data_IF_097422247683
#
_entry.id   IF_097422247683
#
_cell.length_a   1.000
_cell.length_b   1.000
_cell.length_c   1.000
_cell.angle_alpha   90.00
_cell.angle_beta   90.00
_cell.angle_gamma   90.00
#
_symmetry.space_group_name_H-M   'P 1'
#
loop_
_entity.id
_entity.type
_entity.pdbx_description
1 polymer ?
#
# COMPACT_ATOMS: atom_id res chain seq x y z
N UNK A 1 -9.23 11.21 -11.27
CA UNK A 1 -9.68 10.93 -10.09
C UNK A 1 -9.28 9.40 -9.73
N UNK A 2 -8.10 9.14 -8.62
CA UNK A 2 -8.24 8.10 -8.58
C UNK A 2 -8.89 7.12 -7.94
N UNK A 3 -9.21 5.74 -8.37
CA UNK A 3 -10.09 4.93 -7.60
C UNK A 3 -9.46 4.88 -5.79
N UNK A 4 -10.50 5.01 -4.53
CA UNK A 4 -10.30 5.60 -3.12
C UNK A 4 -10.00 3.84 -3.01
N UNK A 5 -9.00 3.33 -2.86
CA UNK A 5 -8.10 1.75 -2.62
C UNK A 5 -8.67 1.31 -1.16
N UNK A 6 -9.03 -0.02 -0.53
CA UNK A 6 -9.32 -0.20 0.76
C UNK A 6 -8.13 -0.88 1.18
N UNK A 7 -7.25 -0.31 2.27
CA UNK A 7 -5.95 -1.14 2.48
C UNK A 7 -6.11 -2.69 2.80
N UNK A 8 -5.64 -3.93 2.25
CA UNK A 8 -5.70 -5.21 2.36
C UNK A 8 -5.15 -5.67 4.12
N UNK A 9 -5.95 -6.41 4.31
CA UNK A 9 -5.55 -7.06 6.07
C UNK A 9 -5.11 -8.51 5.72
N UNK A 10 -4.11 -8.83 6.96
CA UNK A 10 -3.42 -9.86 7.10
C UNK A 10 -3.62 -10.94 7.89
N UNK A 11 -3.20 -12.21 7.89
CA UNK A 11 -3.45 -12.71 9.12
C UNK A 11 -2.26 -13.05 9.82
N UNK A 12 -1.91 -13.86 11.02
CA UNK A 12 -1.19 -13.85 12.16
C UNK A 12 0.02 -14.92 11.26
N UNK A 13 0.97 -14.43 11.26
CA UNK A 13 2.28 -15.52 10.76
C UNK A 13 3.87 -15.09 12.01
N UNK A 14 4.20 -16.26 12.15
CA UNK A 14 5.48 -16.50 13.16
C UNK A 14 6.64 -16.76 11.70
N UNK A 15 7.11 -16.43 11.36
CA UNK A 15 8.66 -16.95 10.57
C UNK A 15 9.64 -18.24 10.94
N UNK A 16 9.54 -17.97 12.29
CA UNK A 16 10.95 -19.01 13.17
C UNK A 16 10.00 -20.58 12.87
N UNK A 17 9.19 -20.71 13.24
CA UNK A 17 7.93 -21.53 13.09
C UNK A 17 8.38 -22.45 12.05
N UNK A 18 8.71 -21.93 10.64
CA UNK A 18 8.62 -21.77 9.06
C UNK A 18 10.07 -21.99 8.67
N UNK A 19 11.66 -21.09 9.28
CA UNK A 19 12.42 -20.69 8.44
C UNK A 19 13.54 -20.70 9.96
N UNK A 20 14.31 -20.78 9.42
CA UNK A 20 15.69 -20.73 10.49
C UNK A 20 16.86 -20.01 9.54
N UNK A 21 18.28 -19.39 10.49
CA UNK A 21 18.74 -18.79 9.52
C UNK A 21 20.10 -18.45 10.62
N UNK A 22 21.28 -19.32 10.02
CA UNK A 22 22.74 -19.37 10.49
C UNK A 22 23.10 -17.77 10.84
N UNK A 23 22.86 -17.31 9.71
CA UNK A 23 23.62 -15.84 9.93
C UNK A 23 22.44 -14.52 9.03
N UNK A 24 22.15 -13.86 9.39
CA UNK A 24 21.85 -13.41 10.81
C UNK A 24 20.54 -14.20 11.63
N UNK A 25 20.72 -14.83 12.84
CA UNK A 25 19.48 -16.03 13.63
C UNK A 25 18.10 -15.22 13.89
N UNK A 26 18.77 -13.81 14.31
CA UNK A 26 17.35 -13.42 14.56
C UNK A 26 16.37 -13.07 13.23
N UNK A 27 16.69 -13.06 12.08
CA UNK A 27 16.03 -12.31 10.91
C UNK A 27 14.63 -12.86 10.69
N UNK A 28 14.14 -13.93 10.67
CA UNK A 28 13.11 -14.31 10.67
C UNK A 28 12.41 -14.32 12.02
N UNK A 29 12.77 -14.01 13.14
CA UNK A 29 12.20 -13.37 14.32
C UNK A 29 11.95 -11.58 14.10
N UNK A 30 12.39 -11.11 13.71
CA UNK A 30 12.61 -9.36 13.18
C UNK A 30 11.60 -9.18 12.15
N UNK A 31 11.63 -10.37 11.03
CA UNK A 31 10.69 -10.24 10.00
C UNK A 31 9.14 -10.37 10.75
N UNK A 32 8.72 -11.05 11.45
CA UNK A 32 7.54 -11.46 12.06
C UNK A 32 7.39 -10.44 13.05
N UNK A 33 8.18 -9.82 13.96
CA UNK A 33 7.97 -8.74 14.46
C UNK A 33 7.00 -7.72 13.93
N UNK A 34 7.95 -7.13 12.88
CA UNK A 34 7.30 -6.42 11.88
C UNK A 34 6.25 -6.61 11.09
N UNK A 35 5.80 -8.11 10.70
CA UNK A 35 4.84 -8.00 10.21
C UNK A 35 3.59 -7.84 11.41
N UNK A 36 3.48 -8.80 12.37
CA UNK A 36 2.56 -8.10 13.75
C UNK A 36 2.48 -6.74 13.59
N UNK A 37 3.67 -5.58 14.25
CA UNK A 37 3.23 -4.70 13.70
C UNK A 37 2.34 -4.09 12.59
N UNK A 38 2.53 -4.00 11.73
CA UNK A 38 1.91 -4.07 10.17
C UNK A 38 0.62 -4.41 10.35
N UNK A 39 0.29 -5.62 11.01
CA UNK A 39 -1.24 -6.19 10.73
C UNK A 39 -1.53 -5.53 11.76
N UNK A 40 -1.30 -4.78 13.06
CA UNK A 40 -1.66 -4.62 13.61
C UNK A 40 -2.69 -3.40 14.06
N UNK A 41 -1.46 -2.12 12.94
CA UNK A 41 -1.38 -0.92 12.08
C UNK A 41 -2.46 -0.96 10.85
N UNK A 42 -2.92 -1.51 9.91
CA UNK A 42 -3.42 -2.19 9.27
C UNK A 42 -5.13 -2.38 9.96
N UNK A 43 -4.89 -3.31 10.82
CA UNK A 43 -6.03 -3.58 11.28
C UNK A 43 -6.73 -2.33 11.84
N UNK A 44 -6.40 -1.50 12.61
CA UNK A 44 -6.31 -0.05 13.31
C UNK A 44 -6.63 0.80 12.63
N UNK A 45 -5.90 0.87 11.51
CA UNK A 45 -6.78 2.06 10.40
C UNK A 45 -8.25 1.49 9.60
N UNK A 46 -8.24 0.12 8.97
CA UNK A 46 -9.18 -0.16 9.08
C UNK A 46 -10.48 0.30 9.54
N UNK A 47 -10.36 0.56 11.31
CA UNK A 47 -11.13 0.78 12.12
C UNK A 47 -11.25 2.36 12.43
N UNK A 48 -10.26 3.29 11.70
CA UNK A 48 -10.69 4.52 11.83
C UNK A 48 -11.31 5.35 10.90
N UNK A 49 -11.84 6.44 11.62
CA UNK A 49 -12.86 6.94 10.67
C UNK A 49 -12.42 7.69 9.27
N UNK A 50 -13.34 7.70 8.48
CA UNK A 50 -12.59 8.22 7.10
C UNK A 50 -11.78 9.87 6.90
N UNK A 51 -12.16 10.40 8.21
CA UNK A 51 -11.93 11.55 8.35
C UNK A 51 -10.13 11.72 8.43
N UNK A 52 -10.22 10.86 9.47
CA UNK A 52 -8.58 10.68 10.46
C UNK A 52 -8.39 9.19 9.64
N UNK A 53 -8.03 8.36 8.86
CA UNK A 53 -7.29 7.50 7.82
C UNK A 53 -6.09 8.39 7.05
N UNK A 54 -6.28 8.92 6.36
CA UNK A 54 -5.54 10.65 5.64
C UNK A 54 -4.37 10.49 6.50
N UNK A 55 -4.53 10.92 7.93
CA UNK A 55 -3.40 11.46 8.14
C UNK A 55 -2.28 9.78 8.84
N UNK A 56 -2.78 8.35 8.75
CA UNK A 56 -2.05 7.20 9.58
C UNK A 56 -1.09 6.81 8.23
N UNK A 57 -1.63 7.55 6.83
CA UNK A 57 -1.08 6.87 5.72
C UNK A 57 0.54 6.83 5.38
N UNK A 58 1.13 7.87 5.98
CA UNK A 58 2.29 7.36 6.06
C UNK A 58 3.20 7.05 7.34
N UNK A 59 2.74 6.69 8.36
CA UNK A 59 3.13 5.58 9.10
C UNK A 59 2.47 4.34 8.62
N UNK A 60 1.83 4.28 8.12
CA UNK A 60 1.61 2.60 7.18
C UNK A 60 2.53 2.79 5.87
N UNK A 61 3.25 3.40 5.21
CA UNK A 61 3.94 3.46 4.75
C UNK A 61 5.55 3.09 5.07
N UNK A 62 5.76 3.33 6.14
CA UNK A 62 6.77 3.43 7.22
C UNK A 62 6.84 2.16 7.48
N UNK A 63 5.94 1.30 8.24
CA UNK A 63 5.84 0.25 8.22
C UNK A 63 5.99 -0.87 7.40
N UNK A 64 5.39 -0.92 6.11
CA UNK A 64 5.00 -1.57 4.99
C UNK A 64 6.75 -1.38 4.47
N UNK A 65 7.30 -0.35 4.28
CA UNK A 65 8.42 -0.34 3.78
C UNK A 65 9.78 -1.04 4.86
N UNK A 66 9.87 -0.85 6.24
CA UNK A 66 10.37 -1.28 7.29
C UNK A 66 10.21 -3.28 6.71
N UNK A 67 9.04 -3.59 6.77
CA UNK A 67 8.91 -5.33 6.58
C UNK A 67 8.86 -5.71 5.34
N UNK A 68 9.17 -4.54 4.30
CA UNK A 68 9.18 -5.23 3.05
C UNK A 68 10.78 -5.70 2.92
N UNK A 69 11.33 -4.82 3.52
CA UNK A 69 13.08 -4.95 3.82
C UNK A 69 13.42 -5.80 4.19
N UNK A 70 12.86 -6.54 5.36
CA UNK A 70 13.38 -7.70 6.05
C UNK A 70 12.52 -8.88 5.22
N UNK A 71 11.69 -8.87 4.38
CA UNK A 71 10.50 -9.70 3.82
C UNK A 71 11.67 -9.95 2.85
N UNK A 72 11.98 -9.40 1.95
CA UNK A 72 13.09 -9.40 0.95
C UNK A 72 14.57 -9.60 1.29
N UNK A 73 15.11 -9.54 2.57
CA UNK A 73 16.38 -9.93 2.76
C UNK A 73 15.98 -11.13 3.02
N UNK A 74 14.86 -12.23 3.77
CA UNK A 74 14.83 -13.49 4.08
C UNK A 74 14.78 -13.85 2.93
N UNK A 75 14.12 -13.82 1.99
CA UNK A 75 14.01 -14.21 -0.01
C UNK A 75 15.27 -14.45 -0.43
N UNK A 76 16.20 -13.23 -0.28
CA UNK A 76 17.60 -13.60 -0.86
C UNK A 76 18.49 -14.24 -0.31
N UNK A 77 18.13 -14.12 1.89
CA UNK A 77 18.77 -15.45 2.69
C UNK A 77 18.56 -17.19 2.19
N UNK A 78 17.37 -16.77 1.71
CA UNK A 78 16.58 -18.43 1.38
C UNK A 78 17.49 -18.82 0.20
N UNK A 79 17.18 -17.53 -1.23
CA UNK A 79 17.97 -18.31 -2.13
C UNK A 79 19.63 -18.51 -2.24
N UNK A 80 20.18 -17.43 -1.54
CA UNK A 80 21.70 -17.57 -1.37
C UNK A 80 22.11 -18.93 -0.43
N UNK A 81 21.11 -19.59 -0.23
CA UNK A 81 21.13 -20.41 1.20
C UNK A 81 21.61 -20.60 2.57
N UNK A 82 21.65 -18.91 2.73
CA UNK A 82 22.19 -18.71 4.19
C UNK A 82 20.95 -19.02 5.08
N UNK A 83 19.40 -19.03 4.73
CA UNK A 83 18.29 -19.37 5.59
C UNK A 83 18.20 -20.34 4.86
N UNK A 84 17.32 -21.34 6.23
CA UNK A 84 16.85 -22.65 5.72
C UNK A 84 15.28 -22.91 6.23
N UNK A 85 14.16 -23.48 5.56
CA UNK A 85 13.40 -24.24 5.86
C UNK A 85 13.15 -25.19 6.70
N UNK A 86 12.62 -25.08 7.74
CA UNK A 86 12.72 -26.17 9.00
C UNK A 86 12.49 -27.59 8.55
N UNK A 87 12.98 -28.85 8.73
CA UNK A 87 12.53 -30.10 8.35
C UNK A 87 11.43 -30.34 8.69
N UNK A 88 11.00 -29.99 10.09
CA UNK A 88 9.74 -30.66 10.22
C UNK A 88 8.63 -30.07 10.26
N UNK A 89 8.74 -28.31 9.14
CA UNK A 89 7.80 -27.53 9.15
C UNK A 89 6.70 -27.92 8.79
N UNK A 90 5.38 -27.45 9.08
CA UNK A 90 3.92 -27.56 7.48
C UNK A 90 4.46 -26.05 6.84
N UNK A 91 3.66 -27.04 5.60
CA UNK A 91 3.74 -25.98 4.73
C UNK A 91 3.22 -24.24 4.66
N UNK A 92 4.58 -23.82 4.44
CA UNK A 92 4.48 -21.97 5.00
C UNK A 92 3.24 -21.52 3.73
N UNK A 93 2.26 -21.11 4.54
CA UNK A 93 0.66 -20.50 4.01
C UNK A 93 0.72 -19.07 4.56
N UNK A 94 0.20 -17.88 4.07
CA UNK A 94 -0.55 -16.46 4.17
C UNK A 94 -1.46 -16.40 3.76
N UNK A 95 -2.38 -15.63 4.59
CA UNK A 95 -3.76 -14.93 4.03
C UNK A 95 -3.79 -13.66 3.97
N UNK A 96 -4.41 -13.16 3.03
CA UNK A 96 -4.75 -12.31 3.11
C UNK A 96 -6.21 -11.30 2.56
N UNK A 97 -7.09 -10.06 3.45
CA UNK A 97 -8.19 -10.05 2.62
C UNK A 97 -7.57 -9.29 0.95
N UNK A 98 -8.34 -9.66 0.09
CA UNK A 98 -8.23 -9.77 -0.98
C UNK A 98 -9.07 -8.14 -1.30
N UNK A 99 -9.20 -7.33 -2.43
CA UNK A 99 -9.89 -5.71 -1.88
C UNK A 99 -10.30 -5.88 -3.64
N UNK A 100 -10.22 -6.18 -4.54
CA UNK A 100 -10.79 -6.16 -6.11
C UNK A 100 -11.70 -7.36 -6.12
N UNK A 101 -11.28 -8.67 -5.19
CA UNK A 101 -11.69 -9.64 -5.42
C UNK A 101 -13.14 -9.77 -4.91
N UNK A 102 -14.16 -10.22 -5.42
CA UNK A 102 -16.02 -10.06 -6.10
C UNK A 102 -16.39 -10.97 -4.35
N UNK A 103 -17.19 -10.80 -3.24
CA UNK A 103 -17.38 -11.88 -2.37
C UNK A 103 -18.26 -12.78 -3.75
N UNK A 104 -17.74 -13.55 -3.22
CA UNK A 104 -18.31 -15.25 -3.99
C UNK A 104 -19.64 -15.66 -3.70
N UNK A 105 -19.67 -15.45 -2.08
CA UNK A 105 -21.21 -15.33 -1.75
C UNK A 105 -22.58 -15.02 -2.07
N UNK A 106 -23.04 -15.93 -3.42
CA UNK A 106 -24.53 -15.04 -4.11
C UNK A 106 -25.76 -15.17 -3.12
N UNK A 107 -25.97 -13.47 -2.61
CA UNK A 107 -27.12 -13.33 -1.38
C UNK A 107 -26.59 -12.37 -0.63
N UNK A 108 -25.36 -12.59 -0.06
CA UNK A 108 -25.14 -11.02 0.42
C UNK A 108 -24.09 -10.18 -0.10
N UNK A 109 -24.96 -8.93 -0.70
CA UNK A 109 -24.44 -8.28 -1.86
C UNK A 109 -23.72 -6.99 -1.12
N UNK A 110 -23.26 -7.35 0.82
CA UNK A 110 -22.68 -6.24 1.57
C UNK A 110 -21.57 -7.55 2.33
N UNK A 111 -20.97 -8.19 2.24
CA UNK A 111 -20.41 -9.08 3.01
C UNK A 111 -19.00 -8.19 3.02
N UNK A 112 -17.90 -8.68 4.22
CA UNK A 112 -16.44 -8.52 4.27
C UNK A 112 -15.75 -9.51 2.64
N UNK A 113 -14.83 -8.43 2.29
CA UNK A 113 -14.07 -9.39 1.29
C UNK A 113 -13.33 -10.61 1.60
N UNK A 114 -13.47 -11.83 0.67
CA UNK A 114 -12.58 -13.29 1.15
C UNK A 114 -11.41 -12.75 1.90
N UNK A 115 -10.85 -13.69 2.91
CA UNK A 115 -9.54 -14.03 3.14
C UNK A 115 -8.99 -14.87 2.34
N UNK A 116 -8.05 -15.02 1.65
CA UNK A 116 -7.31 -16.03 0.45
C UNK A 116 -6.30 -16.88 1.08
N UNK A 117 -6.33 -17.56 1.47
CA UNK A 117 -4.89 -18.08 1.55
C UNK A 117 -4.14 -18.89 0.32
N UNK A 118 -2.98 -18.43 0.63
CA UNK A 118 -1.69 -19.28 -0.15
C UNK A 118 -0.66 -19.52 0.34
N UNK A 119 -0.33 -20.71 -0.28
CA UNK A 119 1.11 -21.16 0.02
C UNK A 119 2.56 -20.45 -0.71
N UNK A 120 3.33 -20.37 0.02
CA UNK A 120 4.61 -19.80 -0.26
C UNK A 120 5.05 -18.28 0.03
N UNK A 121 6.25 -17.67 0.10
CA UNK A 121 6.71 -16.70 0.28
C UNK A 121 6.66 -15.42 -0.89
N UNK A 122 6.33 -15.62 -2.22
CA UNK A 122 5.89 -15.31 -3.47
C UNK A 122 4.74 -14.25 -2.83
N UNK A 123 3.89 -15.20 -2.66
CA UNK A 123 2.52 -14.68 -2.39
C UNK A 123 2.37 -13.36 -1.59
N UNK A 124 3.17 -13.33 -0.18
CA UNK A 124 3.05 -12.42 0.73
C UNK A 124 4.17 -11.47 0.47
N UNK A 125 5.10 -11.40 -0.66
CA UNK A 125 5.80 -10.44 -1.63
C UNK A 125 4.66 -9.78 -2.51
N UNK A 126 3.66 -10.50 -3.49
CA UNK A 126 3.05 -9.52 -3.74
C UNK A 126 2.07 -8.99 -3.21
N UNK A 127 1.66 -9.58 -2.27
CA UNK A 127 0.60 -8.97 -1.44
C UNK A 127 1.20 -7.28 -0.91
N UNK A 128 2.23 -7.61 -0.16
CA UNK A 128 3.12 -6.62 -0.09
C UNK A 128 3.06 -5.27 -0.32
N UNK A 129 3.73 -5.81 -1.75
CA UNK A 129 4.31 -4.52 -2.20
C UNK A 129 3.19 -3.83 -2.77
N UNK A 130 1.96 -4.75 -3.62
CA UNK A 130 0.72 -4.16 -3.89
C UNK A 130 0.18 -3.59 -3.01
N UNK A 131 0.31 -3.69 -1.46
CA UNK A 131 -0.28 -2.58 -0.32
C UNK A 131 0.62 -1.39 -0.15
N UNK A 132 1.57 -1.66 -0.41
CA UNK A 132 2.67 -0.29 -0.46
C UNK A 132 2.52 0.59 -1.51
N UNK A 133 2.18 -0.32 -3.04
CA UNK A 133 1.70 0.59 -3.70
C UNK A 133 0.23 1.55 -3.52
N UNK A 134 -0.92 0.94 -2.69
CA UNK A 134 -1.99 1.53 -2.50
C UNK A 134 -1.81 2.30 -1.68
N UNK A 135 -0.90 2.04 -0.72
CA UNK A 135 -0.38 3.28 0.48
C UNK A 135 0.19 4.42 0.05
N UNK A 136 1.08 4.44 -0.91
CA UNK A 136 1.32 5.59 -2.11
C UNK A 136 0.09 6.21 -2.66
N UNK A 137 -0.86 5.52 -3.28
CA UNK A 137 -1.67 6.07 -4.40
C UNK A 137 -3.04 6.98 -3.20
N UNK A 138 -3.13 6.43 -1.97
CA UNK A 138 -4.10 7.25 -0.94
C UNK A 138 -2.98 8.45 -0.53
N UNK A 139 -1.48 8.50 0.09
CA UNK A 139 -1.01 9.36 0.05
C UNK A 139 -1.17 10.86 -0.73
N UNK A 140 -0.68 10.36 -2.07
CA UNK A 140 -0.98 11.38 -3.37
C UNK A 140 -2.37 11.89 -3.43
N UNK A 141 -3.36 10.97 -3.31
CA UNK A 141 -4.68 11.68 -3.35
C UNK A 141 -5.13 12.69 -1.95
N UNK A 142 -4.23 12.18 -0.89
CA UNK A 142 -4.58 13.30 0.27
C UNK A 142 -3.75 15.00 -0.27
N UNK A 143 -2.94 14.80 -0.72
CA UNK A 143 -1.93 15.43 -1.33
C UNK A 143 -2.55 16.15 -1.88
N UNK A 144 -3.56 15.89 -3.03
CA UNK A 144 -3.99 16.77 -4.10
C UNK A 144 -5.70 17.26 -3.44
N UNK A 145 -6.41 16.24 -2.26
CA UNK A 145 -7.27 16.94 -1.59
C UNK A 145 -6.83 18.19 -0.74
N UNK A 146 -5.35 18.51 -0.18
CA UNK A 146 -5.28 19.14 0.40
C UNK A 146 -5.23 20.52 -0.53
N UNK A 147 -4.49 20.33 -1.89
CA UNK A 147 -4.96 21.54 -2.61
C UNK A 147 -5.70 22.03 -3.22
N UNK A 148 -6.81 20.69 -3.38
CA UNK A 148 -8.40 21.46 -3.81
C UNK A 148 -9.15 22.02 -2.72
N UNK A 149 -8.63 21.44 -1.52
CA UNK A 149 -9.51 21.96 0.14
C UNK A 149 -9.85 24.24 -0.35
N UNK A 150 -10.45 24.63 -0.03
CA UNK A 150 -10.91 26.09 -0.58
C UNK A 150 -10.13 26.33 0.69
N UNK A 151 -9.65 27.62 0.28
CA UNK A 151 -8.75 28.30 2.03
C UNK A 151 -10.23 28.84 3.05
N UNK A 152 -11.28 28.79 2.60
CA UNK A 152 -12.52 28.60 3.98
C UNK A 152 -12.47 27.84 4.73
N UNK A 153 -12.24 26.97 4.50
CA UNK A 153 -12.58 25.29 5.24
C UNK A 153 -10.85 25.16 5.92
N UNK A 154 -9.56 25.63 5.58
CA UNK A 154 -8.50 25.58 5.88
C UNK A 154 -8.00 26.30 7.30
N UNK A 155 -8.84 27.23 7.22
CA UNK A 155 -8.39 28.37 8.54
C UNK A 155 -8.63 27.65 9.95
N UNK A 156 -9.15 26.95 10.14
CA UNK A 156 -9.80 25.67 11.19
C UNK A 156 -8.82 24.96 12.02
N UNK A 157 -7.96 23.95 11.05
CA UNK A 157 -7.00 22.90 11.63
C UNK A 157 -5.66 23.01 10.84
N UNK A 158 -4.84 23.43 11.73
CA UNK A 158 -3.20 22.94 11.85
C UNK A 158 -2.87 24.02 11.23
N UNK A 159 -1.18 24.26 10.97
CA UNK A 159 -0.83 25.43 10.45
C UNK A 159 -0.47 25.30 8.97
N UNK A 160 -0.16 26.29 8.45
CA UNK A 160 0.67 26.91 6.73
C UNK A 160 0.28 25.36 5.98
N UNK A 161 -0.86 25.83 4.84
CA UNK A 161 -0.64 24.86 3.64
C UNK A 161 1.07 25.11 3.08
N UNK A 162 1.36 23.91 2.88
CA UNK A 162 2.59 23.92 1.85
C UNK A 162 2.17 24.66 0.75
N UNK A 163 3.22 24.42 0.14
CA UNK A 163 3.01 25.21 -1.09
C UNK A 163 2.34 24.58 -2.12
N UNK A 164 1.57 24.51 -2.70
CA UNK A 164 0.54 24.11 -3.64
C UNK A 164 1.49 23.16 -4.77
N UNK A 165 2.38 23.60 -4.91
CA UNK A 165 3.47 23.10 -6.04
C UNK A 165 4.21 22.35 -5.64
N UNK A 166 4.68 22.41 -4.65
CA UNK A 166 5.30 21.33 -3.38
C UNK A 166 3.78 19.98 -3.28
N UNK A 167 2.94 19.95 -2.95
CA UNK A 167 1.62 19.27 -2.78
C UNK A 167 2.00 18.69 -4.42
N UNK A 168 1.65 19.16 -5.37
CA UNK A 168 1.60 18.29 -6.64
C UNK A 168 3.13 17.67 -6.73
N UNK A 169 4.10 18.02 -6.30
CA UNK A 169 5.27 17.31 -6.65
C UNK A 169 5.46 15.93 -5.87
N UNK A 170 4.70 16.49 -5.14
CA UNK A 170 4.86 14.70 -3.85
C UNK A 170 3.68 13.88 -4.41
N UNK A 171 3.09 14.64 -4.71
CA UNK A 171 1.55 13.53 -5.46
C UNK A 171 2.18 13.08 -6.32
N UNK A 172 2.64 13.46 -7.57
CA UNK A 172 3.21 13.02 -8.42
C UNK A 172 4.40 11.93 -8.25
N UNK A 173 5.28 12.34 -7.18
CA UNK A 173 6.16 11.24 -6.88
C UNK A 173 5.79 10.21 -6.61
N UNK A 174 4.82 10.11 -5.41
CA UNK A 174 4.00 9.00 -4.94
C UNK A 174 3.27 8.30 -5.80
N UNK A 175 2.78 8.36 -6.91
CA UNK A 175 2.29 7.83 -7.69
C UNK A 175 2.73 7.41 -8.61
N UNK A 176 4.01 8.02 -9.18
CA UNK A 176 4.97 7.32 -9.79
C UNK A 176 5.85 6.27 -9.50
N UNK A 177 6.10 5.96 -7.98
CA UNK A 177 6.55 5.10 -6.99
C UNK A 177 5.07 4.01 -7.14
N UNK A 178 4.08 4.24 -6.74
CA UNK A 178 2.96 3.13 -7.03
C UNK A 178 3.27 2.36 -8.02
N UNK A 179 3.54 3.19 -9.47
CA UNK A 179 3.48 2.51 -10.97
C UNK A 179 4.77 1.66 -10.74
N UNK A 180 5.88 2.59 -10.47
CA UNK A 180 6.96 1.44 -10.67
C UNK A 180 6.73 0.23 -9.80
N UNK A 181 6.17 0.29 -8.42
CA UNK A 181 5.97 -1.23 -7.63
C UNK A 181 5.43 -2.29 -8.55
N UNK A 182 4.40 -1.77 -9.09
CA UNK A 182 3.36 -2.69 -9.82
C UNK A 182 4.28 -2.60 -11.00
N UNK A 183 5.39 -2.00 -11.67
CA UNK A 183 5.80 -2.98 -13.11
C UNK A 183 6.99 -3.82 -12.43
N UNK A 184 7.45 -3.44 -11.35
CA UNK A 184 8.55 -4.37 -10.44
C UNK A 184 7.73 -5.85 -10.28
N UNK A 185 6.62 -5.71 -9.69
CA UNK A 185 5.54 -7.32 -9.38
C UNK A 185 5.75 -7.75 -10.90
N UNK A 186 5.37 -7.06 -12.53
CA UNK A 186 5.34 -8.16 -13.50
C UNK A 186 6.54 -8.80 -13.82
N UNK A 187 7.85 -7.90 -12.95
CA UNK A 187 8.81 -8.77 -13.72
C UNK A 187 8.95 -9.87 -13.23
N UNK A 188 8.67 -9.89 -11.46
CA UNK A 188 8.80 -11.14 -10.75
C UNK A 188 8.13 -12.51 -10.66
N UNK A 189 8.75 -13.55 -10.61
CA UNK A 189 8.51 -15.02 -11.12
C UNK A 189 7.04 -15.00 -10.49
N UNK A 190 6.68 -15.72 -10.85
CA UNK A 190 5.37 -16.49 -10.16
C UNK A 190 5.06 -17.94 -9.84
N UNK A 191 5.40 -18.48 -8.79
CA UNK A 191 5.50 -20.29 -8.63
C UNK A 191 4.38 -20.46 -9.51
N UNK A 192 4.13 -21.62 -10.14
CA UNK A 192 3.47 -22.44 -10.51
C UNK A 192 2.31 -23.05 -9.28
N UNK A 193 0.95 -22.36 -9.16
CA UNK A 193 0.16 -22.89 -8.41
C UNK A 193 -0.59 -24.00 -8.77
N UNK A 194 -0.86 -24.66 -8.06
CA UNK A 194 -2.23 -25.68 -8.36
C UNK A 194 -3.41 -24.90 -8.39
N UNK A 195 -3.46 -23.60 -7.26
CA UNK A 195 -4.79 -23.16 -7.15
C UNK A 195 -4.63 -21.43 -8.21
N UNK A 196 -5.35 -20.90 -8.49
CA UNK A 196 -5.64 -19.15 -9.11
C UNK A 196 -5.50 -18.56 -8.16
N UNK A 197 -4.40 -17.63 -8.61
CA UNK A 197 -3.91 -16.27 -7.78
C UNK A 197 -5.55 -15.12 -7.74
N UNK A 198 -5.66 -14.77 -6.76
CA UNK A 198 -6.20 -13.51 -6.49
C UNK A 198 -6.58 -12.23 -8.27
N UNK A 199 -7.49 -11.88 -8.57
CA UNK A 199 -7.91 -11.15 -9.16
C UNK A 199 -6.80 -9.57 -9.49
N UNK A 200 -6.48 -9.19 -8.20
CA UNK A 200 -5.40 -8.22 -7.97
C UNK A 200 -4.55 -8.70 -8.27
N UNK A 201 -3.72 -9.67 -7.97
CA UNK A 201 -2.13 -10.08 -8.24
C UNK A 201 -2.30 -10.65 -9.82
N UNK A 202 -3.39 -10.71 -10.26
CA UNK A 202 -2.69 -11.13 -12.02
C UNK A 202 -2.16 -10.39 -12.48
N UNK A 203 -1.37 -10.78 -13.19
CA UNK A 203 -0.50 -9.88 -14.28
C UNK A 203 -1.38 -9.04 -15.15
N UNK A 204 -3.00 -9.00 -15.56
CA UNK A 204 -3.59 -7.62 -16.35
C UNK A 204 -4.22 -6.64 -15.14
N UNK A 205 -4.13 -7.40 -13.78
CA UNK A 205 -4.60 -6.34 -13.30
C UNK A 205 -3.64 -5.63 -12.63
N UNK A 206 -2.34 -5.95 -12.28
CA UNK A 206 -1.30 -5.25 -12.10
C UNK A 206 -0.52 -4.06 -12.97
N UNK A 207 -0.96 -4.54 -14.15
CA UNK A 207 -0.78 -3.75 -15.42
C UNK A 207 -1.44 -2.44 -15.14
N UNK A 208 -3.32 -2.73 -15.01
CA UNK A 208 -3.96 -1.78 -15.40
C UNK A 208 -3.87 -0.63 -14.21
N UNK A 209 -3.20 -1.17 -12.83
CA UNK A 209 -3.14 -0.63 -12.23
C UNK A 209 -1.63 0.40 -12.13
N UNK A 210 -0.61 -0.11 -12.23
CA UNK A 210 0.33 0.40 -13.06
C UNK A 210 -0.17 1.58 -14.27
N UNK A 211 -1.30 1.44 -15.39
CA UNK A 211 -0.87 2.36 -16.36
C UNK A 211 -2.04 3.60 -15.47
N UNK A 212 -3.10 3.03 -14.64
CA UNK A 212 -4.36 4.30 -13.75
C UNK A 212 -3.09 5.39 -12.93
N UNK A 213 -2.32 4.53 -12.73
CA UNK A 213 -0.83 5.77 -11.60
C UNK A 213 -0.39 6.51 -12.13
N UNK A 214 0.29 6.02 -13.57
CA UNK A 214 1.01 6.77 -14.18
C UNK A 214 0.11 7.78 -15.39
N UNK A 215 -1.47 7.23 -15.73
CA UNK A 215 -2.35 8.38 -16.14
C UNK A 215 -2.80 9.43 -14.90
N UNK A 216 -2.60 8.98 -14.13
CA UNK A 216 -2.94 10.01 -12.63
C UNK A 216 -1.71 11.10 -12.55
N UNK A 217 -0.24 10.63 -12.82
CA UNK A 217 0.28 11.44 -12.65
C UNK A 217 0.51 12.47 -13.68
N UNK A 218 0.24 12.06 -15.02
CA UNK A 218 0.06 12.77 -15.62
C UNK A 218 -0.91 13.71 -16.28
N UNK A 219 -1.88 13.37 -15.12
CA UNK A 219 -3.17 14.84 -15.15
C UNK A 219 -3.05 15.21 -14.11
N UNK A 220 -1.92 15.10 -13.07
CA UNK A 220 -1.23 16.12 -11.87
C UNK A 220 -0.73 16.75 -12.36
N UNK A 221 0.61 16.48 -13.48
CA UNK A 221 1.28 17.49 -14.27
C UNK A 221 0.40 18.47 -15.50
N UNK A 222 -0.61 18.45 -15.80
CA UNK A 222 -0.97 19.07 -16.53
C UNK A 222 -2.60 19.88 -15.55
N UNK A 223 -2.79 18.79 -14.68
CA UNK A 223 -3.71 20.15 -13.65
C UNK A 223 -2.46 21.26 -12.70
N UNK A 224 -0.88 21.27 -12.65
CA UNK A 224 -0.21 21.69 -12.00
C UNK A 224 0.20 23.08 -12.99
N UNK A 225 0.20 22.48 -14.33
CA UNK A 225 0.32 23.42 -15.40
C UNK A 225 -0.76 24.21 -16.06
N UNK A 226 -2.04 24.20 -15.37
CA UNK A 226 -3.52 24.73 -16.51
C UNK A 226 -3.41 26.36 -15.96
N UNK A 227 -3.40 26.60 -17.24
CA UNK A 227 -3.46 28.35 -17.04
C UNK A 227 -5.04 28.73 -17.05
N UNK A 228 -5.94 27.52 -17.14
CA UNK A 228 -7.23 28.11 -17.18
C UNK A 228 -7.85 29.39 -15.66
N UNK A 229 -6.76 28.86 -14.66
CA UNK A 229 -7.47 29.95 -13.60
C UNK A 229 -6.86 31.76 -14.24
N UNK A 230 -5.91 31.42 -14.74
CA UNK A 230 -5.59 32.68 -14.84
C UNK A 230 -6.14 33.38 -16.29
N UNK A 231 -6.52 32.32 -17.38
CA UNK A 231 -7.03 32.99 -18.33
C UNK A 231 -8.34 33.40 -18.54
N UNK A 232 -9.01 32.66 -17.52
CA UNK A 232 -10.74 33.32 -16.78
C UNK A 232 -10.49 34.66 -16.09
N UNK A 233 -9.33 35.04 -15.17
CA UNK A 233 -9.44 36.29 -15.12
C UNK A 233 -8.99 37.53 -16.28
N UNK A 234 -8.42 36.92 -16.72
CA UNK A 234 -7.82 37.76 -18.28
C UNK A 234 -8.68 37.81 -19.25
N UNK A 235 -10.08 36.61 -19.43
CA UNK A 235 -10.75 37.04 -20.31
C UNK A 235 -12.38 37.38 -19.47
N UNK A 236 -11.95 38.15 -18.10
CA UNK A 236 -13.47 38.81 -17.54
C UNK A 236 -12.49 40.08 -17.66
N UNK A 237 -11.37 40.63 -18.01
CA UNK A 237 -10.75 41.86 -18.09
C UNK A 237 -10.78 41.71 -19.52
N UNK A 238 -11.44 42.86 -19.94
CA UNK A 238 -11.68 43.38 -21.48
C UNK A 238 -10.64 43.82 -22.36
N UNK A 239 -9.42 42.90 -23.05
CA UNK A 239 -8.05 43.33 -23.66
C UNK A 239 -7.76 42.68 -24.93
N UNK A 240 -7.94 43.63 -25.60
CA UNK A 240 -7.24 43.41 -27.43
C UNK A 240 -5.73 42.95 -26.86
N UNK A 241 -5.47 41.67 -27.63
CA UNK A 241 -4.54 40.99 -27.79
C UNK A 241 -4.12 41.65 -28.88
N UNK A 242 -3.07 41.63 -29.68
CA UNK A 242 -1.95 41.43 -30.88
C UNK A 242 -2.35 39.87 -31.21
N UNK A 243 -2.99 40.11 -32.06
CA UNK A 243 -2.98 37.76 -33.00
C UNK A 243 -1.06 37.30 -32.83
N UNK A 244 -0.52 37.10 -32.20
CA UNK A 244 1.24 35.94 -32.94
C UNK A 244 1.07 35.02 -33.68
N UNK A 245 2.41 35.94 -34.49
CA UNK A 245 2.74 35.35 -35.66
C UNK A 245 2.94 33.59 -35.79
N UNK A 246 2.60 33.29 -36.95
CA UNK A 246 3.02 31.17 -36.76
C UNK A 246 4.21 30.90 -36.26
N UNK A 247 5.09 31.69 -36.50
CA UNK A 247 6.71 30.93 -35.77
C UNK A 247 6.59 30.89 -34.46
N UNK A 248 5.55 32.02 -33.47
CA UNK A 248 5.86 32.06 -32.35
C UNK A 248 4.87 31.17 -31.51
N UNK A 249 3.78 30.65 -31.96
CA UNK A 249 2.82 29.61 -32.22
C UNK A 249 3.41 27.93 -32.29
N UNK A 250 4.25 28.18 -33.50
CA UNK A 250 4.22 26.66 -33.73
C UNK A 250 6.16 26.55 -32.81
N UNK A 251 6.47 27.50 -32.21
CA UNK A 251 7.34 27.23 -30.71
C UNK A 251 6.98 26.89 -29.71
N UNK A 252 5.70 27.49 -29.62
CA UNK A 252 4.96 26.73 -28.47
C UNK A 252 4.13 25.81 -27.94
N UNK A 253 4.19 25.33 -29.45
CA UNK A 253 3.40 23.84 -29.37
C UNK A 253 4.38 22.77 -28.56
N UNK A 254 3.72 21.76 -28.13
CA UNK A 254 4.02 20.98 -27.19
C UNK A 254 4.59 19.75 -28.56
N UNK A 255 5.22 18.97 -28.18
CA UNK A 255 6.29 18.11 -29.08
C UNK A 255 5.83 16.25 -28.94
N UNK A 256 4.59 16.48 -28.10
CA UNK A 256 4.57 14.87 -27.89
C UNK A 256 4.91 14.34 -27.50
N UNK A 257 5.95 14.40 -26.75
CA UNK A 257 6.67 13.85 -25.89
C UNK A 257 6.10 13.47 -24.47
N UNK A 258 5.86 11.63 -24.26
CA UNK A 258 5.20 11.46 -22.93
C UNK A 258 5.73 12.33 -21.54
N UNK A 259 5.26 12.90 -20.41
CA UNK A 259 4.94 13.85 -19.55
C UNK A 259 6.11 12.98 -18.55
N UNK A 260 5.93 11.61 -18.57
CA UNK A 260 6.39 11.01 -17.12
C UNK A 260 6.72 9.80 -18.06
N UNK A 261 7.80 8.76 -17.42
CA UNK A 261 8.68 7.67 -18.16
C UNK A 261 8.05 6.82 -16.22
N UNK A 262 8.28 5.90 -15.81
CA UNK A 262 8.23 4.86 -14.97
C UNK A 262 9.72 4.46 -14.52
N UNK A 263 10.32 5.17 -13.42
CA UNK A 263 11.68 4.58 -13.22
C UNK A 263 11.94 3.00 -12.86
N UNK A 264 12.74 2.22 -12.67
CA UNK A 264 12.88 0.97 -12.05
C UNK A 264 12.57 1.43 -11.14
N UNK A 265 12.20 0.42 -10.16
CA UNK A 265 11.83 0.65 -8.66
C UNK A 265 12.73 -0.24 -7.84
N UNK A 266 13.61 0.51 -7.23
CA UNK A 266 14.43 -0.47 -6.23
C UNK A 266 14.22 -0.65 -4.70
N UNK A 267 14.44 -1.94 -5.07
CA UNK A 267 14.06 -2.35 -3.92
C UNK A 267 14.60 -2.09 -2.32
N UNK A 268 13.94 -1.53 -1.01
CA UNK A 268 14.53 -1.29 0.07
C UNK A 268 15.36 -2.65 0.70
N UNK A 269 16.70 -2.23 1.37
CA UNK A 269 17.47 -3.09 1.53
C UNK A 269 17.91 -2.56 2.86
N UNK A 270 18.53 -3.62 3.86
CA UNK A 270 19.12 -3.34 4.58
C UNK A 270 20.58 -3.06 4.92
N UNK A 271 20.91 -1.93 5.31
CA UNK A 271 22.23 -1.16 5.20
C UNK A 271 22.94 -2.45 5.69
N UNK A 272 24.35 -2.55 5.55
CA UNK A 272 25.38 -2.87 5.77
C UNK A 272 26.25 -3.19 7.42
N UNK A 273 25.46 -1.42 7.83
CA UNK A 273 25.34 -2.06 9.16
C UNK A 273 24.69 -2.69 9.89
N UNK A 274 23.60 -2.57 9.80
CA UNK A 274 22.11 -2.90 10.00
C UNK A 274 22.49 -4.42 10.09
N UNK A 275 22.73 -5.05 8.97
CA UNK A 275 23.15 -6.67 8.45
C UNK A 275 24.10 -7.11 8.93
N UNK A 276 25.29 -6.40 10.09
CA UNK A 276 26.17 -6.71 10.74
C UNK A 276 25.72 -6.32 12.00
N UNK A 277 24.71 -5.78 12.62
CA UNK A 277 23.83 -5.49 14.19
C UNK A 277 23.42 -7.03 13.98
N UNK A 278 22.61 -6.99 13.29
CA UNK A 278 21.25 -8.54 13.29
C UNK A 278 22.34 -9.58 13.01
N UNK A 279 23.80 -9.78 12.46
CA UNK A 279 24.69 -10.86 13.53
C UNK A 279 25.32 -11.20 14.77
N UNK A 280 25.10 -10.02 14.65
CA UNK A 280 26.11 -9.43 16.58
C UNK A 280 25.08 -9.69 17.22
N UNK A 281 23.51 -9.17 17.72
CA UNK A 281 22.91 -9.42 18.15
C UNK A 281 22.20 -10.37 18.50
N UNK A 282 22.36 -11.49 17.38
CA UNK A 282 22.23 -12.90 17.17
C UNK A 282 22.88 -14.19 18.50
N UNK A 283 23.89 -13.36 18.47
CA UNK A 283 24.97 -14.31 19.33
C UNK A 283 25.06 -13.96 20.71
N UNK A 284 24.56 -13.24 21.36
CA UNK A 284 23.80 -13.40 22.61
C UNK A 284 22.34 -13.57 22.71
N UNK A 285 22.29 -15.32 23.39
CA UNK A 285 21.44 -15.86 23.71
C UNK A 285 20.26 -15.29 23.82
N UNK A 286 19.21 -14.80 23.45
CA UNK A 286 17.95 -13.78 24.50
C UNK A 286 17.02 -15.07 24.80
N UNK A 287 16.39 -15.38 25.92
CA UNK A 287 15.68 -16.41 26.67
C UNK A 287 14.39 -16.17 25.80
N UNK A 288 13.84 -16.81 25.47
CA UNK A 288 12.07 -17.48 25.46
C UNK A 288 11.28 -17.01 26.52
N UNK A 289 11.01 -15.57 26.76
CA UNK A 289 9.57 -15.00 27.37
C UNK A 289 9.13 -14.68 26.54
N UNK A 290 7.64 -14.82 26.61
CA UNK A 290 6.79 -13.73 25.96
C UNK A 290 5.88 -13.72 24.96
N UNK A 291 5.58 -15.20 24.68
CA UNK A 291 4.21 -15.70 23.98
C UNK A 291 3.34 -16.37 24.79
N UNK A 292 2.73 -15.21 25.84
CA UNK A 292 1.46 -16.04 26.22
C UNK A 292 0.44 -15.64 25.52
N UNK A 293 -0.15 -16.49 24.82
CA UNK A 293 -1.80 -16.56 24.38
C UNK A 293 -2.74 -16.07 24.79
N UNK A 294 -3.05 -14.30 24.47
CA UNK A 294 -4.22 -14.56 24.89
C UNK A 294 -5.45 -14.68 23.62
N UNK A 295 -5.93 -16.10 24.26
CA UNK A 295 -7.29 -16.95 23.83
C UNK A 295 -8.34 -15.78 24.23
N UNK A 296 -8.76 -14.85 22.97
CA UNK A 296 -9.86 -14.50 22.95
C UNK A 296 -10.88 -15.13 23.12
N UNK A 297 -11.74 -15.59 23.59
CA UNK A 297 -13.12 -16.18 24.09
C UNK A 297 -13.77 -15.28 22.93
N UNK A 298 -14.69 -15.48 22.14
CA UNK A 298 -15.64 -15.31 21.83
C UNK A 298 -17.08 -15.54 22.27
N UNK A 299 -17.81 -14.98 23.39
CA UNK A 299 -18.75 -14.82 23.95
C UNK A 299 -20.32 -15.10 22.86
N UNK A 300 -20.72 -16.33 22.47
CA UNK A 300 -22.09 -16.51 21.61
C UNK A 300 -22.94 -15.40 22.04
N UNK A 301 -23.90 -14.50 21.48
CA UNK A 301 -24.59 -13.39 22.09
C UNK A 301 -25.69 -14.12 22.53
N UNK A 302 -26.04 -14.38 23.62
CA UNK A 302 -27.47 -14.99 24.63
C UNK A 302 -28.13 -14.01 23.83
N UNK A 303 -29.08 -15.51 23.22
CA UNK A 303 -30.59 -15.44 23.20
C UNK A 303 -31.48 -14.54 23.94
N UNK A 304 -31.98 -13.42 23.83
CA UNK A 304 -33.00 -12.52 24.66
C UNK A 304 -34.17 -13.08 23.71
N UNK A 305 -34.74 -13.70 24.96
CA UNK A 305 -36.35 -14.11 24.80
C UNK A 305 -37.29 -13.09 24.83
N UNK A 306 -38.12 -13.20 23.93
CA UNK A 306 -38.51 -11.48 24.16
C UNK A 306 -40.16 -12.20 24.28
N UNK A 307 -39.91 -12.07 26.38
CA UNK A 307 -41.49 -11.77 26.63
C UNK A 307 -42.34 -11.10 26.54
N UNK A 308 -43.10 -10.54 26.01
CA UNK A 308 -44.00 -9.58 24.96
C UNK A 308 -45.24 -10.08 24.83
N UNK A 309 -45.60 -10.71 25.73
CA UNK A 309 -47.44 -11.55 25.99
C UNK A 309 -47.87 -10.25 26.52
N UNK A 310 -48.65 -9.72 25.46
CA UNK A 310 -49.81 -8.58 25.72
C UNK A 310 -51.05 -8.72 24.98
N UNK A 311 -51.72 -9.52 24.69
CA UNK A 311 -52.90 -9.43 24.19
C UNK A 311 -53.68 -8.36 24.43
N UNK A 312 -54.85 -7.38 23.73
CA UNK A 312 -56.19 -6.88 23.71
C UNK A 312 -56.28 -7.08 22.35
N UNK A 313 -57.73 -7.32 22.45
CA UNK A 313 -58.55 -7.00 20.94
C UNK A 313 -59.04 -6.11 20.02
#
# INVERSE_FOLDING_TARGET
>A
MPFPFTLPTTSPISYPTFFTSPSPPSLPLLASSHRGTLRNALKAHKRLPPASQAANIPHIITLLTKYTTHLLTLTTALEDNTAFLLPAAPQFTTSWRATLTPPTRRGRLAGESPRIARNGLSYEIFFTLSTLAYAHTLQALNQLHQVLASPSAAAAATPAPADPQQLFNLAAANLLTAASVYEHLLTRPRPPSAETWPVELTPPALAALSAVNMADATLVAVVKQDPYPTWRKVNDSVLFQVVPGTAAVAARMPTGREIHSVGVWEAPRLGAEEMRALRMEGAVGVGMEGLEEDSGEEEEPAKVEYAGKGGYY
#
